data_IF_991352075995
#
_entry.id   IF_991352075995
#
_cell.length_a   1.000
_cell.length_b   1.000
_cell.length_c   1.000
_cell.angle_alpha   90.00
_cell.angle_beta   90.00
_cell.angle_gamma   90.00
#
_symmetry.space_group_name_H-M   'P 1'
#
loop_
_entity.id
_entity.type
_entity.pdbx_description
1 polymer ?
#
# COMPACT_ATOMS: atom_id res chain seq x y z
N UNK A 1 -30.55 2.28 -10.29
CA UNK A 1 -29.54 1.45 -9.87
C UNK A 1 -29.23 1.06 -8.27
N UNK A 2 -28.92 0.19 -7.50
CA UNK A 2 -28.91 0.06 -6.22
C UNK A 2 -27.51 1.19 -5.93
N UNK A 3 -27.54 1.53 -5.06
CA UNK A 3 -26.08 2.01 -4.94
C UNK A 3 -24.96 0.95 -4.92
N UNK A 4 -23.13 1.24 -5.28
CA UNK A 4 -22.69 0.24 -5.33
C UNK A 4 -22.16 -0.15 -3.84
N UNK A 5 -22.02 -1.27 -3.65
CA UNK A 5 -21.09 -2.17 -2.42
C UNK A 5 -19.87 -1.24 -2.51
N UNK A 6 -19.70 -1.08 -1.66
CA UNK A 6 -18.75 0.27 -0.91
C UNK A 6 -17.99 -1.10 0.04
N UNK A 7 -16.70 -1.82 -0.36
CA UNK A 7 -16.20 -2.38 0.70
C UNK A 7 -15.49 -2.15 1.64
N UNK A 8 -15.59 -1.33 3.15
CA UNK A 8 -14.44 -0.26 3.19
C UNK A 8 -13.35 -1.06 4.55
N UNK A 9 -12.21 -0.90 3.69
CA UNK A 9 -10.67 -1.56 3.94
C UNK A 9 -9.48 -0.71 4.18
N UNK A 10 -8.79 -0.88 4.55
CA UNK A 10 -7.70 -0.44 4.32
C UNK A 10 -6.23 -1.95 5.10
N UNK A 11 -4.80 -0.59 4.74
CA UNK A 11 -3.53 -1.66 4.86
C UNK A 11 -4.01 -2.51 6.61
N UNK A 12 -3.67 -3.39 6.40
CA UNK A 12 -3.40 -4.52 7.63
C UNK A 12 -2.67 -3.96 8.66
N UNK A 13 -2.22 -3.97 9.62
CA UNK A 13 -1.51 -4.13 11.15
C UNK A 13 -0.24 -5.09 10.53
N UNK A 14 0.93 -4.58 10.39
CA UNK A 14 2.17 -5.00 10.64
C UNK A 14 3.45 -5.39 11.64
N UNK A 15 3.14 -6.31 12.16
CA UNK A 15 4.01 -7.10 13.36
C UNK A 15 5.40 -6.59 13.20
N UNK A 16 6.04 -6.15 11.89
CA UNK A 16 7.52 -5.37 11.92
C UNK A 16 7.29 -4.04 12.31
N UNK A 17 6.18 -3.56 12.56
CA UNK A 17 6.11 -1.69 12.63
C UNK A 17 4.95 -1.57 14.07
N UNK A 18 5.67 -1.90 15.23
CA UNK A 18 3.92 -2.10 16.53
C UNK A 18 4.44 -0.52 17.08
N UNK A 19 5.26 0.29 16.62
CA UNK A 19 5.16 1.32 16.89
C UNK A 19 4.29 2.78 16.50
N UNK A 20 3.93 3.37 17.14
CA UNK A 20 3.13 4.87 16.74
C UNK A 20 4.16 5.67 15.62
N UNK A 21 5.56 5.38 15.42
CA UNK A 21 6.10 6.16 14.23
C UNK A 21 5.72 5.09 12.69
N UNK A 22 5.13 5.45 12.02
CA UNK A 22 4.43 4.35 10.68
C UNK A 22 5.48 4.90 9.32
N UNK A 23 6.75 5.74 9.75
CA UNK A 23 7.28 6.61 8.73
C UNK A 23 7.70 5.63 8.08
N UNK A 24 8.79 4.20 8.42
CA UNK A 24 9.37 3.10 8.03
C UNK A 24 8.39 1.91 7.65
N UNK A 25 7.15 1.93 7.81
CA UNK A 25 6.14 1.17 7.10
C UNK A 25 5.39 1.37 6.37
N UNK A 26 5.47 2.50 5.80
CA UNK A 26 5.27 4.05 4.62
C UNK A 26 6.14 2.88 3.49
N UNK A 27 7.33 3.81 4.33
CA UNK A 27 8.56 3.42 3.44
C UNK A 27 8.81 2.17 2.81
N UNK A 28 8.71 1.34 3.55
CA UNK A 28 8.71 -0.14 3.31
C UNK A 28 7.85 -0.52 2.32
N UNK A 29 6.53 0.05 2.35
CA UNK A 29 5.41 -0.45 1.15
C UNK A 29 5.40 0.28 0.15
N UNK A 30 5.89 1.54 -0.47
CA UNK A 30 6.54 1.87 -1.33
C UNK A 30 7.63 1.49 -2.00
N UNK A 31 8.63 1.04 -1.33
CA UNK A 31 9.74 0.08 -1.79
C UNK A 31 8.92 -1.39 -2.61
N UNK A 32 7.90 -1.84 -1.68
CA UNK A 32 7.80 -3.25 -2.00
C UNK A 32 7.43 -2.80 -3.71
N UNK A 33 6.32 -1.73 -3.28
CA UNK A 33 5.39 -1.62 -4.58
C UNK A 33 6.73 -1.31 -5.85
N UNK A 34 7.41 -0.33 -5.84
CA UNK A 34 8.22 -0.26 -6.74
C UNK A 34 9.34 -1.47 -6.92
N UNK A 35 9.82 -2.04 -6.60
CA UNK A 35 10.71 -3.38 -6.45
C UNK A 35 9.22 -4.95 -7.42
N UNK A 36 8.64 -4.77 -6.70
CA UNK A 36 7.51 -5.59 -7.62
C UNK A 36 7.58 -4.98 -8.71
N UNK A 37 6.67 -4.01 -9.16
CA UNK A 37 6.80 -3.36 -11.03
C UNK A 37 8.16 -3.61 -11.80
N UNK A 38 9.47 -2.98 -10.83
CA UNK A 38 10.44 -3.30 -11.64
C UNK A 38 10.71 -5.18 -11.61
N UNK A 39 10.33 -5.74 -10.86
CA UNK A 39 10.39 -7.19 -11.39
C UNK A 39 9.42 -8.10 -12.22
N UNK A 40 8.18 -7.33 -12.55
CA UNK A 40 6.96 -8.06 -12.95
C UNK A 40 6.18 -7.22 -13.85
N UNK A 41 6.92 -5.74 -14.07
CA UNK A 41 5.67 -4.89 -15.03
C UNK A 41 4.71 -4.05 -14.52
N UNK A 42 4.25 -3.19 -14.91
CA UNK A 42 3.36 -2.66 -14.68
C UNK A 42 2.25 -2.60 -14.28
N UNK A 43 1.46 -3.94 -15.21
CA UNK A 43 0.56 -3.90 -15.31
C UNK A 43 0.11 -5.40 -14.35
N UNK A 44 1.05 -5.68 -13.23
CA UNK A 44 1.36 -7.09 -12.38
C UNK A 44 0.08 -6.65 -11.09
N UNK A 45 -0.91 -7.17 -11.30
CA UNK A 45 -2.55 -6.93 -10.51
C UNK A 45 -1.65 -7.41 -8.80
N UNK A 46 -0.29 -8.34 -8.92
CA UNK A 46 -0.11 -8.65 -7.38
C UNK A 46 0.59 -7.76 -6.89
N UNK A 47 0.87 -6.45 -7.76
CA UNK A 47 1.94 -4.85 -6.64
C UNK A 47 0.79 -4.26 -6.52
N UNK A 48 -0.47 -4.55 -7.36
CA UNK A 48 -1.57 -3.58 -6.84
C UNK A 48 -2.15 -3.35 -4.92
N UNK A 49 -1.64 -4.73 -4.78
CA UNK A 49 -1.74 -4.87 -2.95
C UNK A 49 -0.73 -3.85 -2.08
N UNK A 50 0.46 -3.67 -2.59
CA UNK A 50 1.27 -3.02 -2.24
C UNK A 50 1.20 -1.41 -2.88
N UNK A 51 0.53 -0.71 -3.63
CA UNK A 51 0.38 0.28 -3.76
C UNK A 51 -1.17 0.68 -3.15
N UNK A 52 -1.85 -0.25 -2.83
CA UNK A 52 -3.14 0.35 -1.88
C UNK A 52 -2.59 0.44 -0.93
N UNK A 53 -1.31 -0.57 0.14
CA UNK A 53 -1.22 0.30 0.90
C UNK A 53 -0.22 1.61 1.32
N UNK A 54 1.00 1.48 0.50
CA UNK A 54 1.36 2.50 0.43
C UNK A 54 0.42 4.12 0.54
N UNK A 55 -0.25 3.80 -0.36
CA UNK A 55 -1.59 5.00 -0.59
C UNK A 55 -1.92 5.23 0.73
N UNK A 56 -2.37 4.03 1.41
CA UNK A 56 -3.20 4.35 2.70
C UNK A 56 -2.28 4.89 3.84
N UNK A 57 -1.28 4.46 3.57
CA UNK A 57 0.05 4.98 4.77
C UNK A 57 0.77 5.86 5.12
N UNK A 58 1.14 6.28 3.82
CA UNK A 58 2.34 7.76 3.14
C UNK A 58 1.37 9.15 2.56
N UNK A 59 1.46 10.51 3.56
CA UNK A 59 0.77 11.36 2.90
C UNK A 59 1.27 11.00 1.43
N UNK A 60 0.04 12.15 1.02
CA UNK A 60 0.05 12.34 -0.53
C UNK A 60 1.25 13.21 -0.88
N UNK A 61 2.39 13.64 -0.04
CA UNK A 61 3.47 14.48 -1.10
C UNK A 61 4.73 13.49 -0.57
N UNK A 62 4.72 12.54 -0.33
CA UNK A 62 5.73 11.59 -0.21
C UNK A 62 5.96 10.52 -1.03
N UNK A 63 4.81 10.22 -2.24
CA UNK A 63 4.96 9.65 -3.08
C UNK A 63 4.43 9.97 -4.71
#
# INVERSE_FOLDING_TARGET
>A
LPPPHIEIKTAPADFRFPTTNQTRHCFTRYVEFHRCVSAKGDEAAECEKFAKYYRSLCPAEWW
#
